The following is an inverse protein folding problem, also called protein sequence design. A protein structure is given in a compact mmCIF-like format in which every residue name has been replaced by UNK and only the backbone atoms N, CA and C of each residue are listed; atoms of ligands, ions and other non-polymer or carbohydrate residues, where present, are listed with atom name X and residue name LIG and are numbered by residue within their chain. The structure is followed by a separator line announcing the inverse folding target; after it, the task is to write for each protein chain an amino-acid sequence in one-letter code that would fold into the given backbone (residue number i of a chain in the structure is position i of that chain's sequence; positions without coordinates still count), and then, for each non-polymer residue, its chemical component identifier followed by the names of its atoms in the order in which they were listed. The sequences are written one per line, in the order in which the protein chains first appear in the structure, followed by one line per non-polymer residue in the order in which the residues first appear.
data_IF_721020268813
#
_entry.id   IF_721020268813
#
_cell.length_a   1.000
_cell.length_b   1.000
_cell.length_c   1.000
_cell.angle_alpha   90.00
_cell.angle_beta   90.00
_cell.angle_gamma   90.00
#
_symmetry.space_group_name_H-M   'P 1'
#
loop_
_entity.id
_entity.type
_entity.pdbx_description
1 polymer ?
#
# COMPACT_ATOMS: atom_id res chain seq x y z
N UNK A 1 -17.62 10.95 -24.05
CA UNK A 1 -18.77 10.95 -22.90
C UNK A 1 -18.51 10.18 -21.88
N UNK A 2 -19.00 10.19 -20.91
CA UNK A 2 -18.23 9.28 -19.55
C UNK A 2 -18.19 7.38 -20.18
N UNK A 3 -19.06 7.22 -20.87
CA UNK A 3 -19.70 5.66 -20.90
C UNK A 3 -17.81 5.49 -22.63
N UNK A 4 -17.72 6.34 -23.09
CA UNK A 4 -17.05 6.16 -24.46
C UNK A 4 -15.29 6.22 -23.93
N UNK A 5 -15.11 6.64 -22.72
CA UNK A 5 -13.77 6.49 -21.81
C UNK A 5 -13.87 5.12 -21.15
N UNK A 6 -14.76 4.44 -20.73
CA UNK A 6 -14.80 3.35 -20.10
C UNK A 6 -14.63 2.33 -21.47
N UNK A 7 -15.45 2.50 -22.44
CA UNK A 7 -14.78 1.84 -23.33
C UNK A 7 -13.42 1.71 -24.06
N UNK A 8 -12.98 2.84 -23.84
CA UNK A 8 -11.18 3.15 -24.47
C UNK A 8 -10.45 2.66 -23.61
N UNK A 9 -10.29 1.44 -23.82
CA UNK A 9 -9.65 0.63 -23.04
C UNK A 9 -8.00 0.58 -23.80
N UNK A 10 -7.73 1.18 -25.47
CA UNK A 10 -6.45 1.48 -25.59
C UNK A 10 -5.32 2.15 -24.81
N UNK A 11 -6.36 2.80 -24.00
CA UNK A 11 -5.22 4.03 -23.19
C UNK A 11 -4.48 3.15 -21.95
N UNK A 12 -3.39 2.92 -21.88
CA UNK A 12 -2.20 2.23 -20.72
C UNK A 12 -2.68 2.55 -19.60
N UNK A 13 -2.18 2.56 -18.17
CA UNK A 13 -1.59 2.85 -17.29
C UNK A 13 -3.24 2.99 -16.06
N UNK A 14 -4.20 2.44 -16.71
CA UNK A 14 -5.07 1.94 -15.94
C UNK A 14 -6.41 0.63 -15.85
N UNK A 15 -6.67 -0.07 -14.71
CA UNK A 15 -7.64 -1.05 -14.47
C UNK A 15 -8.49 -0.68 -14.89
N UNK A 16 -9.74 -1.88 -16.04
CA UNK A 16 -10.93 -1.48 -16.38
C UNK A 16 -11.69 -2.84 -15.62
N UNK A 17 -12.72 -1.92 -14.87
CA UNK A 17 -13.43 -3.03 -14.15
C UNK A 17 -14.93 -2.61 -14.32
N UNK A 18 -15.87 -4.46 -13.55
CA UNK A 18 -17.12 -3.82 -13.52
C UNK A 18 -17.56 -4.82 -12.03
N UNK A 19 -18.37 -4.42 -12.15
CA UNK A 19 -19.16 -4.76 -10.78
C UNK A 19 -20.62 -4.60 -10.94
N UNK A 20 -21.47 -5.66 -10.83
CA UNK A 20 -23.17 -5.82 -11.00
C UNK A 20 -23.91 -6.36 -9.95
N UNK A 21 -25.15 -6.19 -9.86
CA UNK A 21 -26.22 -6.74 -8.21
C UNK A 21 -27.10 -6.91 -9.40
N UNK A 22 -28.17 -7.57 -9.06
CA UNK A 22 -29.31 -7.73 -9.72
C UNK A 22 -30.23 -6.43 -10.00
N UNK A 23 -29.63 -5.04 -9.46
CA UNK A 23 -30.66 -4.13 -9.64
C UNK A 23 -29.50 -2.79 -10.29
N UNK A 24 -28.26 -2.63 -10.23
CA UNK A 24 -27.17 -1.96 -10.54
C UNK A 24 -26.10 -2.68 -11.57
N UNK A 25 -25.34 -1.96 -12.56
CA UNK A 25 -24.44 -2.05 -12.32
C UNK A 25 -23.26 -1.07 -12.54
N UNK A 26 -21.97 -1.32 -12.17
CA UNK A 26 -21.25 -0.09 -12.28
C UNK A 26 -19.90 -0.28 -12.90
N UNK A 27 -19.08 0.35 -13.70
CA UNK A 27 -18.00 0.78 -14.36
C UNK A 27 -17.23 1.22 -13.46
N UNK A 28 -15.60 0.78 -13.32
CA UNK A 28 -14.72 0.97 -13.07
C UNK A 28 -13.73 1.43 -13.61
N UNK A 29 -12.92 2.62 -13.65
CA UNK A 29 -11.55 3.18 -14.05
C UNK A 29 -10.14 3.43 -13.07
N UNK A 30 -9.75 2.72 -13.01
CA UNK A 30 -8.65 3.06 -11.71
C UNK A 30 -7.40 2.93 -12.11
N UNK A 31 -6.94 3.80 -11.79
CA UNK A 31 -4.92 4.43 -12.42
C UNK A 31 -4.37 3.12 -11.86
N UNK A 32 -3.21 2.73 -12.43
CA UNK A 32 -2.32 1.83 -12.10
C UNK A 32 -1.48 2.69 -11.39
N UNK A 33 -0.82 3.89 -10.83
CA UNK A 33 -0.72 4.69 -10.31
C UNK A 33 -1.25 5.93 -9.91
N UNK A 34 -0.72 6.35 -8.58
CA UNK A 34 -1.10 7.57 -8.14
C UNK A 34 -0.34 8.22 -8.54
N UNK A 35 1.35 8.40 -9.00
CA UNK A 35 2.29 9.46 -9.04
C UNK A 35 1.56 10.55 -9.92
N UNK A 36 1.02 10.07 -11.23
CA UNK A 36 1.23 11.73 -11.87
C UNK A 36 -0.25 12.67 -11.37
N UNK A 37 -0.84 12.20 -10.92
CA UNK A 37 -2.20 12.83 -10.29
C UNK A 37 -1.93 13.49 -8.98
N UNK A 38 -1.21 12.89 -7.89
CA UNK A 38 -0.57 13.43 -6.91
C UNK A 38 0.46 14.69 -7.05
N UNK A 39 1.39 14.46 -7.94
CA UNK A 39 2.48 15.04 -8.35
C UNK A 39 1.41 16.35 -8.72
N UNK A 40 0.84 16.56 -9.75
CA UNK A 40 -0.16 17.91 -9.74
C UNK A 40 -0.84 18.26 -8.91
N UNK A 41 -1.40 17.44 -7.85
CA UNK A 41 -2.28 18.37 -6.97
C UNK A 41 -0.92 18.81 -5.66
N UNK A 42 0.34 18.26 -5.38
CA UNK A 42 1.44 18.92 -5.40
C UNK A 42 2.06 20.39 -5.92
N UNK A 43 1.73 20.44 -7.09
CA UNK A 43 2.15 21.36 -7.93
C UNK A 43 1.08 23.20 -7.70
N UNK A 44 -0.56 22.40 -7.95
CA UNK A 44 -1.28 23.13 -7.85
C UNK A 44 -1.39 23.92 -6.75
N UNK A 45 -0.37 23.42 -5.29
CA UNK A 45 -0.56 24.54 -4.14
C UNK A 45 0.79 24.43 -3.87
N UNK A 46 0.73 25.89 -3.65
CA UNK A 46 2.57 26.46 -3.36
C UNK A 46 2.51 26.39 -1.89
N UNK A 47 3.65 25.68 -1.44
CA UNK A 47 4.39 25.53 -0.36
C UNK A 47 5.13 24.49 -0.11
N UNK A 48 5.74 24.25 1.11
CA UNK A 48 6.79 23.12 1.84
C UNK A 48 5.86 21.70 2.19
N UNK A 49 5.95 20.73 1.37
CA UNK A 49 5.24 19.69 1.54
C UNK A 49 6.23 18.82 3.12
N UNK A 50 5.99 18.80 3.79
CA UNK A 50 6.84 17.55 5.13
C UNK A 50 5.62 16.01 5.27
N UNK A 51 6.68 15.43 4.44
CA UNK A 51 6.34 13.90 4.87
C UNK A 51 6.65 13.10 5.90
N UNK A 52 5.96 12.87 7.03
CA UNK A 52 6.55 11.84 8.37
C UNK A 52 5.45 11.01 9.08
N UNK A 53 6.49 9.51 9.15
CA UNK A 53 6.14 8.52 9.32
C UNK A 53 6.98 7.54 9.65
N UNK A 54 6.77 6.97 11.09
CA UNK A 54 8.01 5.82 11.71
C UNK A 54 8.05 4.32 10.51
N UNK A 55 7.06 4.55 9.19
CA UNK A 55 7.58 2.93 8.45
C UNK A 55 7.36 3.60 7.08
N UNK A 56 7.84 5.13 7.04
CA UNK A 56 8.04 5.53 5.02
C UNK A 56 9.32 4.96 4.20
N UNK A 57 10.31 4.80 5.23
CA UNK A 57 11.91 4.12 4.73
C UNK A 57 11.78 2.09 5.08
N UNK A 58 12.03 1.53 3.79
CA UNK A 58 12.23 0.36 3.91
C UNK A 58 14.16 -0.18 3.57
N UNK A 59 14.78 -0.52 4.55
CA UNK A 59 16.17 -0.44 4.77
C UNK A 59 16.79 0.75 4.64
N UNK A 60 16.17 1.78 5.22
CA UNK A 60 16.76 3.26 5.02
C UNK A 60 16.41 4.00 3.92
N UNK A 61 16.09 2.98 2.66
CA UNK A 61 15.52 3.82 1.85
C UNK A 61 13.88 4.11 1.37
N UNK A 62 13.75 5.58 0.76
CA UNK A 62 12.50 6.02 0.85
C UNK A 62 12.01 5.90 -0.76
N UNK A 63 12.98 5.56 -1.45
CA UNK A 63 12.43 5.50 -3.23
C UNK A 63 10.90 4.60 -3.59
N UNK A 64 10.61 3.55 -2.04
CA UNK A 64 9.41 3.24 -2.69
C UNK A 64 8.12 4.11 -2.45
N UNK A 65 8.42 4.39 -1.35
CA UNK A 65 7.10 5.92 -1.04
C UNK A 65 7.31 6.78 -2.09
N UNK A 66 8.72 7.59 -2.63
CA UNK A 66 8.22 8.52 -3.15
C UNK A 66 8.19 8.39 -4.56
N UNK A 67 8.19 7.37 -5.26
CA UNK A 67 8.59 6.66 -6.72
C UNK A 67 7.00 6.41 -6.62
N UNK A 68 6.15 5.56 -6.23
CA UNK A 68 4.60 5.89 -6.06
C UNK A 68 3.55 6.87 -6.18
N UNK A 69 4.33 8.03 -5.67
CA UNK A 69 3.62 9.36 -5.51
C UNK A 69 4.41 9.83 -5.88
N UNK A 70 5.17 9.80 -6.91
CA UNK A 70 5.76 11.15 -8.03
C UNK A 70 6.62 11.95 -7.34
N UNK A 71 7.31 11.61 -5.99
CA UNK A 71 7.85 12.96 -5.01
C UNK A 71 9.16 12.92 -5.77
N UNK A 72 9.76 14.10 -5.81
CA UNK A 72 11.44 14.26 -5.82
C UNK A 72 11.92 15.37 -4.76
N UNK A 73 11.77 14.96 -3.40
CA UNK A 73 12.21 15.71 -2.17
C UNK A 73 13.71 15.54 -2.52
N UNK A 74 13.72 17.00 -1.98
CA UNK A 74 14.88 17.89 -1.92
C UNK A 74 15.86 17.77 -0.79
N UNK A 75 15.29 17.17 0.14
CA UNK A 75 16.03 16.34 1.96
C UNK A 75 14.88 15.51 2.10
N UNK A 76 15.98 14.13 2.73
CA UNK A 76 15.07 13.00 2.94
C UNK A 76 16.08 12.53 4.41
N UNK A 77 15.33 12.37 5.68
CA UNK A 77 16.19 11.66 7.08
C UNK A 77 15.40 10.32 7.43
N UNK A 78 16.34 9.61 8.02
CA UNK A 78 15.84 8.72 8.77
C UNK A 78 16.16 8.75 10.15
N UNK A 79 14.77 8.47 10.94
CA UNK A 79 15.52 8.03 12.28
C UNK A 79 15.96 6.71 12.89
N UNK A 80 16.93 6.68 13.49
CA UNK A 80 17.06 5.05 14.00
C UNK A 80 15.63 4.65 15.92
N UNK A 81 15.69 4.02 15.61
CA UNK A 81 14.31 4.09 16.46
C UNK A 81 15.36 4.13 17.98
N UNK A 82 14.64 4.85 19.05
CA UNK A 82 15.20 5.34 20.63
C UNK A 82 15.05 3.97 21.07
N UNK A 83 14.50 2.60 21.28
CA UNK A 83 14.28 1.55 21.87
C UNK A 83 14.96 0.97 21.74
N UNK A 84 15.74 0.47 23.49
CA UNK A 84 16.30 -0.81 23.74
C UNK A 84 15.45 -1.76 23.10
N UNK A 85 15.81 -2.70 21.63
CA UNK A 85 14.74 -3.61 21.03
C UNK A 85 15.30 -5.13 21.88
N UNK A 86 17.23 -4.71 21.84
CA UNK A 86 17.93 -6.24 22.47
C UNK A 86 16.83 -6.55 24.44
N UNK A 87 16.81 -5.88 24.97
CA UNK A 87 16.94 -5.88 26.10
C UNK A 87 15.10 -6.02 26.50
N UNK A 88 14.32 -5.15 25.46
CA UNK A 88 12.98 -4.72 25.85
C UNK A 88 11.81 -5.05 24.76
N UNK A 89 12.29 -5.82 24.02
CA UNK A 89 11.33 -6.93 22.99
C UNK A 89 11.77 -8.53 22.93
N UNK A 90 11.05 -9.17 22.48
CA UNK A 90 11.15 -10.41 22.01
C UNK A 90 11.12 -11.02 20.82
N UNK A 91 11.60 -11.53 19.89
CA UNK A 91 11.31 -12.12 18.96
C UNK A 91 10.94 -13.55 19.16
N UNK A 92 9.77 -13.54 18.96
CA UNK A 92 8.81 -14.95 18.96
C UNK A 92 8.42 -15.54 17.42
N UNK A 93 9.00 -16.69 16.83
CA UNK A 93 9.19 -17.47 15.73
C UNK A 93 8.40 -18.89 16.08
N UNK A 94 7.24 -18.93 16.56
CA UNK A 94 6.73 -20.15 16.68
C UNK A 94 6.58 -20.92 15.90
N UNK A 95 7.45 -22.67 15.96
CA UNK A 95 7.77 -23.70 15.22
C UNK A 95 6.03 -23.53 15.49
N UNK A 96 6.15 -24.82 14.41
CA UNK A 96 4.72 -25.88 13.67
C UNK A 96 3.63 -25.17 13.29
N UNK A 97 3.43 -24.02 13.08
CA UNK A 97 2.68 -23.17 12.74
C UNK A 97 1.78 -24.03 11.72
N UNK A 98 0.30 -24.03 11.37
CA UNK A 98 -0.19 -24.76 10.08
C UNK A 98 -0.32 -23.74 9.23
N UNK A 99 -0.17 -24.66 7.95
CA UNK A 99 -0.09 -23.55 6.94
C UNK A 99 -1.00 -22.59 7.03
N UNK A 100 -1.44 -21.61 6.38
CA UNK A 100 -2.69 -20.54 6.32
C UNK A 100 -3.83 -21.19 5.68
N UNK A 101 -3.78 -22.28 5.03
CA UNK A 101 -4.57 -22.55 3.68
C UNK A 101 -5.28 -23.98 3.81
N UNK A 102 -4.39 -24.94 4.82
CA UNK A 102 -4.18 -26.09 5.75
C UNK A 102 -5.87 -26.49 5.79
N UNK A 103 -6.56 -27.81 5.56
CA UNK A 103 -7.76 -28.16 6.23
C UNK A 103 -7.61 -28.42 8.39
N UNK A 104 -8.53 -27.38 8.45
CA UNK A 104 -8.56 -27.70 10.04
C UNK A 104 -7.86 -26.46 10.85
N UNK A 105 -7.19 -25.46 10.11
CA UNK A 105 -5.96 -24.92 10.94
C UNK A 105 -6.38 -24.21 11.82
N UNK A 106 -7.67 -23.95 12.43
CA UNK A 106 -8.58 -23.33 13.30
C UNK A 106 -8.17 -24.30 14.66
N UNK A 107 -8.53 -25.56 14.55
CA UNK A 107 -8.78 -26.67 15.24
C UNK A 107 -7.18 -26.81 16.10
N UNK A 108 -6.24 -27.16 15.08
CA UNK A 108 -4.89 -27.39 15.26
C UNK A 108 -4.03 -25.89 15.75
N UNK A 109 -4.47 -24.36 15.28
CA UNK A 109 -4.10 -23.62 16.34
C UNK A 109 -4.96 -23.81 17.74
N UNK A 110 -6.01 -23.94 17.83
CA UNK A 110 -6.54 -24.42 19.28
C UNK A 110 -5.36 -24.96 20.55
N UNK A 111 -5.46 -26.45 19.57
CA UNK A 111 -4.86 -27.11 20.41
C UNK A 111 -3.28 -26.62 20.54
N UNK A 112 -2.85 -25.71 19.88
CA UNK A 112 -1.17 -25.00 20.01
C UNK A 112 -1.49 -24.28 20.82
N UNK A 113 -2.35 -23.52 21.33
CA UNK A 113 -2.33 -21.74 22.26
C UNK A 113 -3.24 -22.21 23.48
N UNK A 114 -3.76 -23.59 23.75
CA UNK A 114 -3.71 -23.82 24.42
C UNK A 114 -3.05 -25.31 25.29
#
# INVERSE_FOLDING_TARGET
SRIERVCDVSITGYSYWYDTTPRHFALHITPLSVADKFHEQIELKPGAWVFTSATLAVSDDFEHFTSRLGLKPSAQFSLPSPFDYPNQARLCVPRYLPEPNSPGLADKLVRMLT
#
